data_IF_892336437679
#
_entry.id   IF_892336437679
#
_cell.length_a   1.000
_cell.length_b   1.000
_cell.length_c   1.000
_cell.angle_alpha   90.00
_cell.angle_beta   90.00
_cell.angle_gamma   90.00
#
_symmetry.space_group_name_H-M   'P 1'
#
loop_
_entity.id
_entity.type
_entity.pdbx_description
1 polymer ?
#
# COMPACT_ATOMS: atom_id res chain seq x y z
N UNK A 1 24.07 -46.20 41.64
CA UNK A 1 24.55 -45.22 42.77
C UNK A 1 23.89 -45.35 43.83
N UNK A 2 24.57 -45.83 45.15
CA UNK A 2 24.20 -46.09 46.34
C UNK A 2 23.43 -45.22 46.81
N UNK A 3 22.10 -44.92 47.34
CA UNK A 3 21.64 -43.52 48.35
C UNK A 3 21.20 -44.49 49.76
N UNK A 4 21.44 -43.95 50.68
CA UNK A 4 21.47 -44.68 51.95
C UNK A 4 21.25 -43.32 52.73
N UNK A 5 20.00 -43.14 53.74
CA UNK A 5 19.42 -42.46 54.34
C UNK A 5 18.20 -42.40 54.21
N UNK A 6 17.37 -42.77 55.35
CA UNK A 6 17.63 -42.77 57.13
C UNK A 6 16.35 -42.63 57.55
N UNK A 7 15.45 -43.46 57.69
CA UNK A 7 14.62 -43.30 58.88
C UNK A 7 13.99 -45.09 59.30
N UNK A 8 13.73 -45.44 60.16
CA UNK A 8 13.91 -44.71 61.48
C UNK A 8 14.03 -45.70 62.75
N UNK A 9 14.83 -45.04 63.73
CA UNK A 9 15.02 -45.48 64.85
C UNK A 9 14.18 -44.55 65.80
N UNK A 10 12.90 -44.40 65.90
CA UNK A 10 12.26 -44.10 66.68
C UNK A 10 11.28 -45.38 67.48
N UNK A 11 11.78 -46.06 68.57
CA UNK A 11 11.36 -47.28 69.22
C UNK A 11 10.22 -46.37 70.40
N UNK A 12 8.80 -46.73 70.02
CA UNK A 12 8.34 -46.80 71.00
C UNK A 12 8.12 -47.31 71.97
N UNK A 13 7.84 -47.79 73.28
CA UNK A 13 8.61 -48.21 74.42
C UNK A 13 7.93 -49.07 75.30
N UNK A 14 6.97 -49.80 74.40
CA UNK A 14 6.00 -50.59 74.79
C UNK A 14 5.62 -52.31 74.71
N UNK A 15 6.32 -52.45 73.46
CA UNK A 15 6.83 -54.00 73.20
C UNK A 15 7.79 -54.03 72.92
N UNK A 16 8.50 -55.56 73.07
CA UNK A 16 9.99 -56.10 73.71
C UNK A 16 10.86 -56.36 72.40
N UNK A 17 12.19 -56.76 72.22
CA UNK A 17 13.50 -55.87 72.02
C UNK A 17 13.29 -56.14 70.57
N UNK A 18 14.13 -55.57 70.04
CA UNK A 18 14.50 -55.71 68.23
C UNK A 18 15.48 -56.70 68.16
N UNK A 19 14.86 -58.05 67.79
CA UNK A 19 16.04 -59.27 67.47
C UNK A 19 16.34 -59.42 65.84
N UNK A 20 17.31 -59.56 65.90
CA UNK A 20 18.05 -60.12 64.55
C UNK A 20 17.80 -59.12 63.21
N UNK A 21 18.89 -58.18 62.24
CA UNK A 21 18.76 -58.09 61.05
C UNK A 21 18.57 -59.30 59.97
N UNK A 22 17.51 -59.55 59.54
CA UNK A 22 16.92 -60.38 58.77
C UNK A 22 17.37 -59.35 57.32
N UNK A 23 18.54 -59.82 57.07
CA UNK A 23 18.66 -59.66 55.57
C UNK A 23 18.20 -60.33 54.73
N UNK A 24 17.14 -60.05 54.23
CA UNK A 24 16.24 -60.68 53.07
C UNK A 24 17.05 -60.73 51.57
N UNK A 25 17.71 -61.79 51.75
CA UNK A 25 18.38 -61.82 50.35
C UNK A 25 17.23 -62.56 49.34
N UNK A 26 15.95 -61.77 48.87
CA UNK A 26 14.92 -61.90 48.53
C UNK A 26 15.69 -61.64 46.93
N UNK A 27 16.12 -62.45 45.74
CA UNK A 27 16.04 -62.35 44.56
C UNK A 27 15.09 -62.10 44.09
N UNK A 28 14.69 -60.40 43.79
CA UNK A 28 13.89 -60.10 42.57
C UNK A 28 13.52 -61.13 41.69
N UNK A 29 12.24 -61.72 41.56
CA UNK A 29 11.91 -62.69 40.08
C UNK A 29 12.64 -62.17 39.08
N UNK A 30 13.19 -62.98 37.82
CA UNK A 30 12.95 -61.63 36.84
C UNK A 30 11.91 -61.16 36.49
N UNK A 31 12.21 -59.85 36.07
CA UNK A 31 10.80 -59.00 35.38
C UNK A 31 9.95 -59.87 34.11
N UNK A 32 8.29 -60.10 34.72
CA UNK A 32 7.20 -60.43 33.86
C UNK A 32 8.05 -59.92 32.29
N UNK A 33 6.81 -61.17 31.88
CA UNK A 33 7.01 -60.46 30.13
C UNK A 33 6.18 -59.31 30.45
N UNK A 34 6.78 -58.37 29.08
CA UNK A 34 5.68 -57.27 28.66
C UNK A 34 4.57 -57.51 28.38
N UNK A 35 3.57 -56.35 28.73
CA UNK A 35 2.13 -56.79 28.21
C UNK A 35 2.24 -56.90 26.77
N UNK A 36 1.07 -57.46 26.52
CA UNK A 36 0.60 -56.87 25.14
C UNK A 36 0.35 -55.56 24.45
N UNK A 37 1.31 -55.14 22.97
CA UNK A 37 0.67 -54.29 22.57
C UNK A 37 -0.42 -53.61 22.50
N UNK A 38 -0.81 -52.04 23.35
CA UNK A 38 -2.43 -51.36 22.68
C UNK A 38 -3.04 -51.66 21.72
N UNK A 39 -4.39 -51.70 21.91
CA UNK A 39 -5.15 -51.18 20.41
C UNK A 39 -4.31 -50.21 19.38
N UNK A 40 -4.41 -50.01 18.21
CA UNK A 40 -3.86 -49.38 17.64
C UNK A 40 -5.31 -47.75 18.01
N UNK A 41 -4.77 -46.65 17.89
CA UNK A 41 -5.26 -45.49 18.05
C UNK A 41 -6.19 -45.39 16.30
N UNK A 42 -7.80 -44.99 16.84
CA UNK A 42 -8.39 -44.44 15.62
C UNK A 42 -7.61 -43.60 14.88
N UNK A 43 -8.29 -43.29 13.80
CA UNK A 43 -7.60 -42.38 12.62
C UNK A 43 -8.39 -41.51 12.15
N UNK A 44 -7.97 -40.32 12.21
CA UNK A 44 -8.77 -39.44 11.70
C UNK A 44 -8.35 -39.27 10.11
N UNK A 45 -9.77 -38.93 9.51
CA UNK A 45 -10.07 -38.34 8.02
C UNK A 45 -9.71 -36.51 7.82
N UNK A 46 -8.96 -36.15 6.88
CA UNK A 46 -8.88 -34.71 6.92
C UNK A 46 -9.87 -34.39 5.21
N UNK A 47 -10.56 -33.68 4.99
CA UNK A 47 -11.38 -33.73 3.76
C UNK A 47 -11.36 -32.15 2.91
N UNK A 48 -10.73 -31.44 1.91
CA UNK A 48 -11.08 -30.04 1.87
C UNK A 48 -12.43 -29.90 1.04
N UNK A 49 -13.32 -28.93 1.78
CA UNK A 49 -15.03 -28.50 1.94
C UNK A 49 -14.74 -27.62 0.07
N UNK A 50 -14.95 -26.42 0.85
CA UNK A 50 -15.21 -24.81 -0.06
C UNK A 50 -13.97 -24.62 -0.07
N UNK A 51 -13.03 -23.50 -1.09
CA UNK A 51 -12.17 -23.10 -1.07
C UNK A 51 -12.98 -21.39 -1.05
N UNK A 52 -12.94 -21.10 -0.77
CA UNK A 52 -13.89 -19.40 -1.81
C UNK A 52 -12.88 -18.22 -1.16
N UNK A 53 -12.60 -17.34 -2.04
CA UNK A 53 -12.20 -16.31 -2.48
C UNK A 53 -12.78 -14.91 -1.45
N UNK A 54 -12.21 -14.24 -0.67
CA UNK A 54 -12.82 -13.25 0.19
C UNK A 54 -12.54 -11.88 -0.06
N UNK A 55 -12.84 -10.66 0.45
CA UNK A 55 -12.34 -9.60 -0.23
C UNK A 55 -11.00 -9.15 0.78
N UNK A 56 -10.63 -8.08 -0.52
CA UNK A 56 -9.32 -7.60 0.42
C UNK A 56 -9.37 -7.05 1.37
N UNK A 57 -8.10 -7.32 2.43
CA UNK A 57 -8.04 -6.40 3.57
C UNK A 57 -8.81 -7.56 4.75
N UNK A 58 -9.68 -8.39 4.58
CA UNK A 58 -10.12 -9.34 5.60
C UNK A 58 -9.13 -10.74 5.77
N UNK A 59 -9.03 -11.21 6.90
CA UNK A 59 -8.26 -12.21 7.55
C UNK A 59 -8.66 -13.66 6.38
N UNK A 60 -7.82 -14.27 6.36
CA UNK A 60 -7.70 -15.75 6.36
C UNK A 60 -8.34 -16.02 7.04
N UNK A 61 -9.25 -17.35 6.89
CA UNK A 61 -10.06 -18.04 7.92
C UNK A 61 -10.29 -19.99 7.39
N UNK A 62 -9.79 -20.63 8.49
CA UNK A 62 -10.30 -21.56 8.09
C UNK A 62 -10.87 -21.87 9.05
N UNK A 63 -12.39 -23.32 8.55
CA UNK A 63 -13.73 -23.57 9.58
C UNK A 63 -14.00 -25.26 9.25
N UNK A 64 -13.70 -26.04 10.19
CA UNK A 64 -14.25 -27.57 10.75
C UNK A 64 -15.46 -27.67 10.47
N UNK A 65 -16.44 -28.40 9.65
CA UNK A 65 -17.53 -28.31 9.12
C UNK A 65 -18.22 -29.12 9.79
N UNK A 66 -17.57 -30.51 10.25
CA UNK A 66 -17.90 -32.07 10.38
C UNK A 66 -17.27 -32.39 11.61
N UNK A 67 -16.31 -32.31 12.12
CA UNK A 67 -15.37 -32.62 13.23
C UNK A 67 -15.09 -34.04 13.23
N UNK A 68 -14.15 -34.52 14.09
CA UNK A 68 -13.42 -36.02 14.29
C UNK A 68 -14.97 -37.25 14.27
N UNK A 69 -14.15 -38.36 13.51
CA UNK A 69 -12.48 -38.22 12.71
C UNK A 69 -12.87 -38.22 11.66
N UNK A 70 -14.14 -37.39 10.89
CA UNK A 70 -14.08 -37.10 9.76
C UNK A 70 -14.16 -35.14 9.41
N UNK A 71 -13.31 -34.70 8.92
CA UNK A 71 -12.93 -33.28 9.44
C UNK A 71 -13.28 -32.79 7.55
N UNK A 72 -13.92 -31.81 7.62
CA UNK A 72 -13.88 -30.88 6.46
C UNK A 72 -13.87 -30.07 6.17
N UNK A 73 -12.57 -29.45 5.93
CA UNK A 73 -12.25 -27.84 5.80
C UNK A 73 -12.57 -26.73 5.32
N UNK A 74 -13.19 -26.00 5.81
CA UNK A 74 -13.59 -24.88 4.45
C UNK A 74 -12.28 -23.98 4.44
N UNK A 75 -12.00 -22.80 3.33
CA UNK A 75 -10.93 -21.82 3.63
C UNK A 75 -11.74 -20.99 2.73
N UNK A 76 -11.60 -19.64 3.33
CA UNK A 76 -11.54 -18.72 3.01
C UNK A 76 -10.77 -17.90 2.80
N UNK A 77 -10.00 -17.24 1.12
CA UNK A 77 -8.63 -16.89 1.30
C UNK A 77 -8.74 -15.56 0.69
N UNK A 78 -8.63 -14.47 1.14
CA UNK A 78 -8.31 -13.04 0.68
C UNK A 78 -7.50 -12.87 -0.16
N UNK A 79 -8.46 -12.40 -1.39
CA UNK A 79 -7.51 -12.31 -3.25
C UNK A 79 -7.22 -10.43 -2.19
N UNK A 80 -6.12 -10.34 -3.14
CA UNK A 80 -5.23 -9.28 -2.98
C UNK A 80 -6.33 -8.22 -3.57
N UNK A 81 -5.56 -6.40 -3.04
CA UNK A 81 -6.55 -5.58 -3.68
C UNK A 81 -6.00 -5.34 -5.46
N UNK A 82 -7.15 -5.15 -6.06
CA UNK A 82 -7.16 -5.24 -7.17
C UNK A 82 -6.08 -3.88 -7.46
N UNK A 83 -5.78 -4.42 -8.82
CA UNK A 83 -4.19 -3.14 -9.19
C UNK A 83 -5.67 -2.19 -10.08
N UNK A 84 -5.60 -1.38 -9.86
CA UNK A 84 -5.72 -0.35 -10.69
C UNK A 84 -6.60 0.73 -10.99
N UNK A 85 -8.10 0.05 -11.19
CA UNK A 85 -9.26 0.15 -12.25
C UNK A 85 -10.00 1.90 -11.37
N UNK A 86 -9.56 1.62 -9.89
CA UNK A 86 -10.21 2.51 -8.88
C UNK A 86 -9.64 3.13 -7.99
N UNK A 87 -7.98 2.65 -7.87
CA UNK A 87 -7.14 3.98 -7.24
C UNK A 87 -7.26 5.85 -7.49
N UNK A 88 -7.27 6.11 -6.42
CA UNK A 88 -7.16 7.41 -6.95
C UNK A 88 -5.80 7.79 -7.64
N UNK A 89 -4.81 7.23 -7.42
CA UNK A 89 -3.72 7.58 -8.16
C UNK A 89 -4.27 7.36 -9.56
N UNK A 90 -4.79 6.59 -10.36
CA UNK A 90 -5.18 6.43 -11.33
C UNK A 90 -5.77 7.62 -11.73
N UNK A 91 -6.74 8.71 -10.57
CA UNK A 91 -7.46 9.78 -11.31
C UNK A 91 -6.85 10.45 -11.33
N UNK A 92 -5.70 10.67 -10.60
CA UNK A 92 -4.59 11.94 -10.58
C UNK A 92 -3.95 12.13 -12.26
N UNK A 93 -3.53 10.46 -12.72
CA UNK A 93 -3.34 10.14 -14.36
C UNK A 93 -4.18 10.95 -15.13
N UNK A 94 -5.71 10.37 -14.78
CA UNK A 94 -6.58 11.02 -15.61
C UNK A 94 -7.02 12.52 -15.45
N UNK A 95 -7.30 13.05 -14.44
CA UNK A 95 -6.93 14.47 -14.18
C UNK A 95 -5.96 15.17 -14.94
N UNK A 96 -4.62 14.67 -14.96
CA UNK A 96 -3.58 14.87 -15.79
C UNK A 96 -3.21 15.30 -16.95
N UNK A 97 -4.41 14.23 -17.51
CA UNK A 97 -4.69 13.75 -18.76
C UNK A 97 -5.63 14.79 -19.29
N UNK A 98 -6.66 14.93 -18.38
CA UNK A 98 -7.65 15.75 -19.06
C UNK A 98 -7.32 17.69 -19.17
N UNK A 99 -5.78 17.67 -18.16
CA UNK A 99 -6.16 18.90 -18.28
C UNK A 99 -4.70 19.28 -19.57
N UNK A 100 -3.85 17.72 -19.98
CA UNK A 100 -2.91 18.75 -20.76
C UNK A 100 -3.71 18.12 -22.13
N UNK A 101 -5.28 17.83 -22.48
CA UNK A 101 -6.01 17.45 -23.90
C UNK A 101 -6.64 19.65 -23.66
N UNK A 102 -6.65 19.99 -22.82
CA UNK A 102 -6.88 21.45 -22.53
C UNK A 102 -5.87 22.52 -22.89
N UNK A 103 -4.73 21.84 -22.14
CA UNK A 103 -3.65 22.95 -22.84
C UNK A 103 -3.24 22.90 -24.10
N UNK A 104 -3.68 21.79 -25.10
CA UNK A 104 -3.47 21.86 -26.27
C UNK A 104 -4.21 22.99 -27.28
N UNK A 105 -5.40 22.81 -26.47
CA UNK A 105 -6.37 23.57 -27.46
C UNK A 105 -5.98 25.30 -26.44
N UNK A 106 -5.81 25.70 -25.03
CA UNK A 106 -5.97 26.82 -24.70
C UNK A 106 -4.15 27.72 -24.83
N UNK A 107 -3.50 26.84 -24.93
CA UNK A 107 -2.22 27.13 -25.10
C UNK A 107 -1.54 26.58 -25.84
N UNK A 108 -1.90 26.84 -27.27
CA UNK A 108 -0.92 25.94 -28.16
C UNK A 108 0.27 26.40 -28.86
N UNK A 109 0.73 27.43 -28.30
CA UNK A 109 2.10 28.24 -28.46
C UNK A 109 3.14 28.40 -27.43
N UNK A 110 2.43 28.08 -26.34
CA UNK A 110 3.14 28.10 -25.27
C UNK A 110 4.31 27.30 -24.45
N UNK A 111 5.38 28.10 -24.57
CA UNK A 111 6.26 27.00 -24.03
C UNK A 111 6.05 26.64 -22.65
N UNK A 112 5.91 24.79 -23.04
CA UNK A 112 6.02 24.40 -21.45
C UNK A 112 7.15 23.86 -20.73
N UNK A 113 7.22 23.66 -19.35
CA UNK A 113 8.33 22.85 -18.57
C UNK A 113 7.41 22.01 -17.98
N UNK A 114 8.17 20.30 -18.30
CA UNK A 114 7.45 19.82 -17.65
C UNK A 114 8.09 18.62 -16.60
N UNK A 115 8.07 18.65 -15.39
CA UNK A 115 9.03 17.83 -14.48
C UNK A 115 8.16 16.25 -14.32
N UNK A 116 9.22 15.55 -14.18
CA UNK A 116 8.98 13.80 -14.65
C UNK A 116 8.84 13.53 -13.23
N UNK A 117 8.29 11.86 -12.86
CA UNK A 117 8.98 11.20 -11.80
C UNK A 117 10.45 11.16 -11.58
N UNK A 118 10.73 10.55 -13.02
CA UNK A 118 12.36 10.33 -12.49
C UNK A 118 13.18 11.13 -12.27
N UNK A 119 13.02 12.42 -12.05
CA UNK A 119 13.39 13.58 -12.01
C UNK A 119 13.85 13.78 -13.27
N UNK A 120 13.51 13.88 -14.32
CA UNK A 120 13.88 14.79 -15.77
C UNK A 120 13.26 15.86 -15.66
N UNK A 121 13.28 16.32 -16.57
CA UNK A 121 12.31 17.96 -17.06
C UNK A 121 12.87 18.02 -18.91
N UNK A 122 11.32 18.03 -19.70
CA UNK A 122 11.29 18.40 -20.73
C UNK A 122 10.73 19.58 -20.73
N UNK A 123 10.77 19.94 -22.20
CA UNK A 123 10.55 21.54 -22.34
C UNK A 123 10.20 21.39 -24.00
N UNK A 124 9.07 22.07 -24.08
CA UNK A 124 8.87 22.42 -25.67
C UNK A 124 7.15 23.03 -25.77
N UNK A 125 6.66 23.05 -26.67
CA UNK A 125 5.36 23.61 -26.80
C UNK A 125 4.49 22.70 -27.12
N UNK A 126 3.10 22.58 -26.87
CA UNK A 126 2.02 21.57 -26.82
C UNK A 126 2.24 20.74 -28.16
N UNK A 127 2.33 19.52 -28.53
CA UNK A 127 1.94 18.88 -29.57
C UNK A 127 0.60 17.70 -29.25
N UNK A 128 0.80 17.02 -30.09
CA UNK A 128 -0.37 15.38 -30.08
C UNK A 128 -0.52 15.18 -28.91
N UNK A 129 -1.64 14.20 -28.15
CA UNK A 129 -1.77 13.40 -27.55
C UNK A 129 -2.00 11.64 -28.10
N UNK A 130 -1.51 10.75 -27.73
CA UNK A 130 -1.86 9.63 -28.52
C UNK A 130 -2.41 8.57 -26.72
N UNK A 131 -3.38 7.92 -27.25
CA UNK A 131 -4.35 7.97 -25.82
C UNK A 131 -3.92 6.34 -26.36
N UNK A 132 -4.26 5.36 -25.35
CA UNK A 132 -4.03 4.24 -24.50
C UNK A 132 -5.54 3.55 -25.04
N UNK A 133 -6.00 2.21 -24.81
CA UNK A 133 -6.89 1.41 -25.53
C UNK A 133 -8.29 1.66 -24.63
N UNK A 134 -8.19 2.06 -23.48
CA UNK A 134 -9.24 2.72 -22.39
C UNK A 134 -9.20 3.58 -22.22
N UNK A 135 -8.38 4.80 -23.13
CA UNK A 135 -8.81 5.80 -23.04
C UNK A 135 -8.22 6.77 -21.71
N UNK A 136 -7.93 6.20 -20.45
CA UNK A 136 -7.29 6.65 -19.35
C UNK A 136 -6.51 7.66 -18.88
N UNK A 137 -5.16 7.61 -20.10
CA UNK A 137 -4.11 8.06 -20.71
C UNK A 137 -3.17 7.68 -21.83
N UNK A 138 -2.23 8.16 -21.77
CA UNK A 138 -1.48 8.22 -22.79
C UNK A 138 -0.10 8.97 -22.95
N UNK A 139 0.20 8.83 -24.21
CA UNK A 139 1.61 10.00 -24.87
C UNK A 139 1.17 11.33 -24.88
N UNK A 140 2.27 11.92 -24.51
CA UNK A 140 1.73 13.46 -25.11
C UNK A 140 2.91 13.76 -25.45
N UNK A 141 2.98 14.71 -27.08
CA UNK A 141 4.26 15.08 -27.56
C UNK A 141 4.39 16.35 -26.92
N UNK A 142 5.43 16.54 -26.90
CA UNK A 142 6.25 18.13 -27.21
C UNK A 142 7.25 18.26 -28.35
N UNK A 143 6.56 19.17 -28.98
CA UNK A 143 7.52 20.16 -30.00
C UNK A 143 8.65 20.95 -29.84
N UNK A 144 10.22 20.59 -29.35
CA UNK A 144 10.79 21.26 -29.16
C UNK A 144 11.17 22.27 -29.89
N UNK A 145 11.39 23.48 -29.26
CA UNK A 145 11.94 24.58 -29.87
C UNK A 145 13.14 25.12 -31.08
N UNK A 146 13.87 23.62 -30.63
CA UNK A 146 15.21 23.39 -31.26
C UNK A 146 15.49 21.59 -31.79
N UNK A 147 15.31 21.34 -32.81
CA UNK A 147 15.70 19.84 -33.70
C UNK A 147 14.56 19.32 -34.31
N UNK A 148 14.65 18.87 -35.35
CA UNK A 148 13.65 17.70 -35.55
C UNK A 148 12.92 16.18 -34.92
N UNK A 149 13.60 16.58 -33.63
CA UNK A 149 12.93 15.59 -32.59
C UNK A 149 12.14 15.83 -31.88
N UNK A 150 10.94 14.80 -31.81
CA UNK A 150 9.73 14.44 -31.20
C UNK A 150 10.00 14.48 -29.74
N UNK A 151 9.90 14.75 -28.92
CA UNK A 151 10.07 14.50 -26.99
C UNK A 151 8.55 13.73 -26.99
N UNK A 152 8.20 12.47 -26.41
CA UNK A 152 7.14 11.63 -26.41
C UNK A 152 7.24 11.50 -24.74
N UNK A 153 6.42 11.97 -24.08
CA UNK A 153 6.04 12.44 -22.68
C UNK A 153 4.89 11.20 -22.27
N UNK A 154 5.37 10.28 -21.50
CA UNK A 154 4.32 9.50 -20.49
C UNK A 154 3.56 10.12 -19.74
N UNK A 155 2.69 10.58 -20.03
CA UNK A 155 1.24 11.35 -18.87
C UNK A 155 1.28 10.43 -17.59
N UNK A 156 1.28 9.51 -17.36
CA UNK A 156 1.71 9.08 -16.20
C UNK A 156 2.82 9.20 -15.62
N UNK A 157 3.60 9.52 -15.78
CA UNK A 157 4.61 9.93 -15.27
C UNK A 157 5.25 11.45 -15.21
N UNK A 158 3.93 12.49 -15.32
CA UNK A 158 4.08 13.67 -15.04
C UNK A 158 3.75 14.15 -13.82
N UNK A 159 4.87 14.51 -13.35
CA UNK A 159 4.93 15.18 -11.80
C UNK A 159 4.09 16.97 -11.84
N UNK A 160 4.56 17.63 -12.73
CA UNK A 160 4.25 19.02 -12.81
C UNK A 160 3.85 19.69 -14.23
N UNK A 161 3.34 20.60 -14.97
CA UNK A 161 3.21 21.24 -16.16
C UNK A 161 3.50 22.79 -15.56
N UNK A 162 4.42 23.47 -16.19
CA UNK A 162 4.67 24.79 -15.99
C UNK A 162 4.41 25.14 -16.82
N UNK A 163 3.41 26.44 -17.51
CA UNK A 163 3.27 27.06 -18.49
C UNK A 163 4.33 28.72 -17.90
N UNK A 164 5.15 28.55 -19.00
CA UNK A 164 5.68 29.80 -18.77
C UNK A 164 5.33 31.77 -19.63
N UNK A 165 5.37 32.72 -19.09
CA UNK A 165 4.87 33.89 -19.45
C UNK A 165 3.12 33.77 -20.21
N UNK A 166 2.27 32.67 -19.84
CA UNK A 166 0.93 32.58 -19.72
C UNK A 166 -0.16 33.05 -18.10
N UNK A 167 -0.86 33.47 -18.54
CA UNK A 167 -2.05 34.13 -17.38
C UNK A 167 -2.72 32.70 -17.14
N UNK A 168 -3.28 32.14 -15.98
CA UNK A 168 -4.26 30.96 -15.25
C UNK A 168 -5.66 31.18 -16.39
N UNK A 169 -5.97 30.61 -17.38
CA UNK A 169 -7.33 30.51 -18.03
C UNK A 169 -8.47 29.86 -17.05
N UNK A 170 -9.67 30.68 -17.07
CA UNK A 170 -10.33 29.88 -16.47
C UNK A 170 -11.37 29.21 -17.22
N UNK A 171 -11.62 29.31 -18.55
CA UNK A 171 -12.22 28.00 -19.33
C UNK A 171 -11.24 26.39 -18.84
N UNK A 172 -10.70 26.12 -18.08
CA UNK A 172 -10.07 25.05 -17.66
C UNK A 172 -11.32 24.31 -16.84
N UNK A 173 -11.53 23.06 -17.34
CA UNK A 173 -12.51 21.92 -16.40
C UNK A 173 -11.89 20.94 -16.12
N UNK A 174 -12.13 20.71 -14.78
CA UNK A 174 -11.13 20.08 -14.09
C UNK A 174 -12.07 18.33 -13.83
N UNK A 175 -12.03 17.53 -13.79
CA UNK A 175 -12.82 16.28 -13.95
C UNK A 175 -13.41 15.94 -12.12
N UNK A 176 -14.46 15.74 -11.69
CA UNK A 176 -15.06 15.89 -11.04
C UNK A 176 -15.11 14.43 -10.33
N UNK A 177 -14.42 14.68 -8.82
CA UNK A 177 -14.33 13.42 -7.41
C UNK A 177 -15.32 12.37 -8.06
N UNK A 178 -14.50 11.29 -7.95
CA UNK A 178 -14.44 9.92 -8.20
C UNK A 178 -16.00 9.39 -7.49
N UNK A 179 -17.07 9.31 -8.06
CA UNK A 179 -18.19 8.40 -6.90
C UNK A 179 -18.47 7.16 -7.47
N UNK A 180 -18.47 6.19 -6.01
CA UNK A 180 -18.02 6.25 -5.31
C UNK A 180 -16.58 6.78 -4.60
N UNK A 181 -16.50 7.89 -3.93
CA UNK A 181 -14.66 7.72 -2.92
C UNK A 181 -13.87 6.15 -3.21
N UNK A 182 -12.83 6.28 -3.76
CA UNK A 182 -12.10 4.96 -3.31
C UNK A 182 -11.64 5.05 -1.82
N UNK A 183 -11.51 3.65 -1.64
CA UNK A 183 -10.70 3.52 -0.41
C UNK A 183 -9.27 3.48 -0.47
N UNK A 184 -8.38 4.41 -1.04
CA UNK A 184 -7.01 3.68 -0.83
C UNK A 184 -6.17 4.80 -0.23
N UNK A 185 -4.63 4.34 0.34
CA UNK A 185 -3.94 5.08 1.00
C UNK A 185 -4.10 6.65 -0.28
N UNK A 186 -4.14 6.85 -1.51
CA UNK A 186 -3.81 7.64 -2.50
C UNK A 186 -5.11 8.44 -1.67
N UNK A 187 -6.32 8.26 -1.75
CA UNK A 187 -7.15 9.10 -1.47
C UNK A 187 -6.88 9.79 0.04
N UNK A 188 -6.35 9.28 0.81
CA UNK A 188 -5.60 9.55 2.29
C UNK A 188 -4.92 10.50 1.85
N UNK A 189 -3.67 10.46 1.44
CA UNK A 189 -3.11 11.35 0.89
C UNK A 189 -3.13 12.62 0.11
N UNK A 190 -3.79 12.31 -0.46
CA UNK A 190 -4.57 13.48 -1.66
C UNK A 190 -5.08 14.76 -0.81
N UNK A 191 -6.23 14.06 -0.39
CA UNK A 191 -7.32 14.75 0.69
C UNK A 191 -6.46 15.56 2.21
N UNK A 192 -5.47 15.15 2.46
CA UNK A 192 -4.60 15.73 3.70
C UNK A 192 -4.28 16.41 3.02
N UNK A 193 -3.20 16.36 1.76
CA UNK A 193 -2.10 17.43 1.29
C UNK A 193 -2.90 18.45 0.45
N UNK A 194 -4.10 18.25 -0.23
CA UNK A 194 -5.41 19.26 -0.31
C UNK A 194 -5.99 19.64 0.68
N UNK A 195 -6.27 19.57 1.87
CA UNK A 195 -6.65 19.73 3.06
C UNK A 195 -5.91 21.16 3.87
N UNK A 196 -4.32 20.82 3.59
CA UNK A 196 -3.00 21.71 4.01
C UNK A 196 -2.31 22.82 2.86
N UNK A 197 -3.00 22.99 1.86
CA UNK A 197 -2.73 23.61 0.85
C UNK A 197 -4.28 24.26 0.37
N UNK A 198 -5.09 24.79 1.04
CA UNK A 198 -6.43 25.67 0.15
C UNK A 198 -6.06 26.45 -0.62
N UNK A 199 -6.90 26.75 -0.91
CA UNK A 199 -6.55 28.48 -1.96
C UNK A 199 -6.54 29.48 -1.86
N UNK A 200 -5.46 30.66 -1.71
CA UNK A 200 -5.18 31.40 -1.17
C UNK A 200 -4.10 31.65 -0.24
N UNK A 201 -3.55 30.36 -0.36
CA UNK A 201 -1.84 29.96 0.40
C UNK A 201 -1.48 30.45 -0.44
N UNK A 202 -0.31 31.56 0.20
CA UNK A 202 0.93 32.21 -0.53
C UNK A 202 2.20 31.77 -0.24
N UNK A 203 2.76 32.12 -1.44
CA UNK A 203 4.26 31.99 -1.34
C UNK A 203 4.98 30.47 -0.69
N UNK A 204 4.04 29.20 -1.66
CA UNK A 204 4.32 27.59 -1.00
C UNK A 204 5.01 27.42 -2.24
N UNK A 205 6.04 26.64 -1.58
CA UNK A 205 7.19 25.48 -2.58
C UNK A 205 6.59 24.24 -2.18
N UNK A 206 6.77 23.53 -3.46
CA UNK A 206 6.16 22.43 -3.44
C UNK A 206 7.30 21.99 -4.58
N UNK A 207 7.70 20.74 -4.19
CA UNK A 207 8.93 19.71 -4.39
C UNK A 207 8.06 18.25 -4.82
N UNK A 208 8.17 17.79 -5.65
CA UNK A 208 7.42 16.60 -6.54
C UNK A 208 8.77 15.42 -6.87
N UNK A 209 10.23 16.34 -7.29
CA UNK A 209 11.53 15.17 -7.40
C UNK A 209 12.13 15.99 -7.25
N UNK A 210 13.19 15.44 -7.89
CA UNK A 210 14.87 16.31 -8.11
C UNK A 210 14.95 17.19 -8.69
N UNK A 211 14.25 17.66 -9.35
CA UNK A 211 13.82 18.65 -10.25
C UNK A 211 13.65 20.05 -9.46
N UNK A 212 13.85 21.43 -10.11
CA UNK A 212 13.40 22.54 -9.44
C UNK A 212 11.85 22.98 -9.00
N UNK A 213 12.36 23.44 -7.75
CA UNK A 213 10.70 22.75 -7.37
C UNK A 213 9.71 23.95 -7.23
N UNK A 214 8.93 24.15 -7.62
CA UNK A 214 7.40 24.68 -8.11
C UNK A 214 7.08 25.31 -6.92
N UNK A 215 7.16 27.43 -7.28
CA UNK A 215 6.39 28.09 -6.31
C UNK A 215 5.52 29.08 -6.53
N UNK A 216 4.80 29.60 -5.70
CA UNK A 216 3.72 30.53 -6.15
C UNK A 216 2.44 29.96 -5.00
N UNK A 217 1.54 30.98 -4.68
CA UNK A 217 0.47 31.17 -4.55
C UNK A 217 -0.65 30.17 -5.18
N UNK A 218 -1.44 29.25 -4.17
CA UNK A 218 -2.40 28.59 -4.61
C UNK A 218 -3.57 29.20 -4.96
N UNK A 219 -3.80 28.80 -6.35
CA UNK A 219 -4.81 29.09 -7.44
C UNK A 219 -6.19 28.48 -6.95
N UNK A 220 -5.80 27.68 -7.00
CA UNK A 220 -7.14 26.48 -7.38
C UNK A 220 -6.35 25.04 -6.91
N UNK A 221 -7.47 24.34 -6.19
CA UNK A 221 -7.42 23.23 -5.34
C UNK A 221 -7.99 22.34 -5.80
N UNK A 222 -8.18 21.75 -6.48
CA UNK A 222 -9.24 20.09 -7.40
C UNK A 222 -8.81 18.87 -6.47
N UNK A 223 -9.37 17.47 -7.29
CA UNK A 223 -9.04 16.15 -7.17
C UNK A 223 -7.63 16.49 -8.33
N UNK A 224 -7.17 15.75 -7.56
CA UNK A 224 -5.96 15.33 -8.00
C UNK A 224 -4.94 16.29 -8.69
N UNK A 225 -5.20 17.65 -8.48
CA UNK A 225 -4.27 18.46 -9.19
C UNK A 225 -4.49 20.14 -8.18
N UNK A 226 -3.69 20.32 -8.15
CA UNK A 226 -3.13 21.78 -7.43
C UNK A 226 -2.31 22.96 -8.12
N UNK A 227 -2.94 24.13 -8.73
CA UNK A 227 -2.75 25.17 -9.58
C UNK A 227 -1.79 25.95 -8.68
N UNK A 228 -0.57 26.46 -8.99
CA UNK A 228 0.17 27.49 -8.61
C UNK A 228 0.42 28.53 -9.73
N UNK A 229 0.63 29.54 -8.78
CA UNK A 229 0.86 31.13 -9.88
C UNK A 229 1.87 31.59 -8.89
N UNK A 230 3.26 32.18 -10.22
CA UNK A 230 3.02 32.91 -9.65
C UNK A 230 3.67 34.61 -8.83
N UNK A 231 3.87 35.51 -8.29
CA UNK A 231 3.48 36.91 -8.02
C UNK A 231 3.20 37.63 -8.83
N UNK A 232 3.63 37.84 -10.30
CA UNK A 232 3.38 38.03 -11.32
C UNK A 232 2.56 37.55 -12.10
N UNK A 233 1.72 36.67 -11.91
CA UNK A 233 0.54 35.67 -12.17
C UNK A 233 0.79 35.80 -14.25
N UNK A 234 1.92 35.36 -14.05
CA UNK A 234 2.44 34.88 -15.65
C UNK A 234 3.79 33.40 -15.76
N UNK A 235 3.56 32.85 -14.61
CA UNK A 235 3.59 31.56 -14.70
C UNK A 235 3.02 30.55 -13.85
N UNK A 236 2.19 29.77 -14.56
CA UNK A 236 1.49 28.99 -13.87
C UNK A 236 2.12 27.83 -13.99
N UNK A 237 1.55 26.84 -13.09
CA UNK A 237 2.32 25.63 -12.65
C UNK A 237 0.91 24.30 -12.05
N UNK A 238 1.04 23.68 -12.71
CA UNK A 238 -0.04 22.42 -12.42
C UNK A 238 0.92 21.10 -11.72
N UNK A 239 0.49 20.90 -10.55
CA UNK A 239 0.76 20.08 -9.93
C UNK A 239 0.18 19.19 -9.34
N UNK A 240 0.40 17.62 -9.81
CA UNK A 240 -0.32 16.66 -9.45
C UNK A 240 -0.14 16.36 -8.45
N UNK A 241 -1.49 16.55 -7.09
CA UNK A 241 -1.51 16.14 -5.94
C UNK A 241 -0.79 15.15 -5.38
N UNK A 242 -1.10 13.97 -5.98
CA UNK A 242 -1.06 12.61 -5.87
C UNK A 242 0.95 12.24 -5.98
N UNK A 243 1.41 13.49 -6.46
CA UNK A 243 2.73 13.06 -6.62
C UNK A 243 3.82 14.62 -6.17
N UNK A 244 2.90 14.65 -4.81
CA UNK A 244 3.97 15.48 -4.04
C UNK A 244 4.50 14.83 -3.12
N UNK A 245 5.97 15.30 -2.88
CA UNK A 245 6.84 14.80 -1.86
C UNK A 245 7.55 15.35 -0.54
N UNK A 246 7.22 16.96 -0.69
CA UNK A 246 7.38 17.99 0.33
C UNK A 246 6.70 19.09 -0.27
N UNK A 247 6.22 19.79 0.76
CA UNK A 247 5.99 21.08 0.32
C UNK A 247 6.01 21.86 1.40
N UNK A 248 6.69 22.92 1.57
CA UNK A 248 6.82 24.14 2.64
C UNK A 248 5.64 25.72 2.87
N UNK A 249 5.35 26.07 3.46
CA UNK A 249 4.77 27.12 4.50
C UNK A 249 5.89 27.75 4.73
N UNK A 250 5.39 29.11 4.89
CA UNK A 250 6.05 30.74 5.27
C UNK A 250 5.08 31.05 6.07
N UNK A 251 5.42 30.53 7.34
CA UNK A 251 4.51 31.10 8.56
C UNK A 251 4.82 32.35 8.65
#
# INVERSE_FOLDING_TARGET
MKYNDGFSNCCCPLYPPCGDKVIFKEKFGPMGPAGPQGPAGSADTITIGTVTTGEPGTEASVTDTTGSPNHVLNFVIPRGFDGDSNDFCCFCVEQMRNIVEQIITLYPDSQLFISLKSGDAVIGTPGAITLGANGKSGIFELIPSQGNTRQLVSICSIDTITINNAAYNEQIVYLPEPEPLPTSCCVDCESVIRGALPVGTADVTIVTNIQISSAGDVIINEPGVIVLANRERNNITFVSSCRIDVFYLTD
#
